data_IF_516136303217
#
_entry.id   IF_516136303217
#
_cell.length_a   1.000
_cell.length_b   1.000
_cell.length_c   1.000
_cell.angle_alpha   90.00
_cell.angle_beta   90.00
_cell.angle_gamma   90.00
#
_symmetry.space_group_name_H-M   'P 1'
#
loop_
_entity.id
_entity.type
_entity.pdbx_description
1 polymer ?
#
# COMPACT_ATOMS: atom_id res chain seq x y z
N UNK A 1 0.72 -4.61 33.23
CA UNK A 1 -0.52 -3.72 32.47
C UNK A 1 -0.92 -3.43 31.71
N UNK A 2 -2.11 -3.58 30.99
CA UNK A 2 -1.59 -3.77 29.44
C UNK A 2 -1.54 -2.66 28.90
N UNK A 3 -1.09 -2.30 28.18
CA UNK A 3 -0.67 -0.93 27.09
C UNK A 3 -2.27 -0.46 26.43
N UNK A 4 -2.41 0.75 26.73
CA UNK A 4 -3.47 1.44 26.13
C UNK A 4 -3.72 1.83 24.81
N UNK A 5 -4.63 2.20 24.39
CA UNK A 5 -5.23 2.00 22.88
C UNK A 5 -4.50 3.16 22.25
N UNK A 6 -4.04 4.45 22.77
CA UNK A 6 -3.40 5.61 22.65
C UNK A 6 -2.09 4.87 22.82
N UNK A 7 -1.37 4.34 23.22
CA UNK A 7 0.04 3.97 23.33
C UNK A 7 -0.13 2.83 22.63
N UNK A 8 -0.67 1.77 22.10
CA UNK A 8 -0.95 0.70 21.18
C UNK A 8 -0.95 1.54 19.32
N UNK A 9 -1.62 2.47 19.24
CA UNK A 9 -2.25 3.72 18.36
C UNK A 9 -0.46 4.33 17.93
N UNK A 10 0.07 4.80 18.80
CA UNK A 10 0.77 5.54 18.79
C UNK A 10 2.56 4.47 18.30
N UNK A 11 2.41 3.67 19.08
CA UNK A 11 3.47 2.72 18.59
C UNK A 11 2.81 1.80 17.37
N UNK A 12 2.16 1.68 16.75
CA UNK A 12 1.83 1.17 15.31
C UNK A 12 2.16 2.42 14.45
N UNK A 13 1.86 3.46 14.52
CA UNK A 13 1.99 4.73 13.96
C UNK A 13 3.98 4.81 13.86
N UNK A 14 4.64 4.87 14.34
CA UNK A 14 5.89 4.42 14.96
C UNK A 14 6.61 3.22 13.77
N UNK A 15 5.80 2.24 13.82
CA UNK A 15 6.65 1.29 13.38
C UNK A 15 6.73 0.87 11.53
N UNK A 16 4.67 1.74 11.27
CA UNK A 16 4.65 2.25 9.90
C UNK A 16 5.52 3.15 9.57
N UNK A 17 6.21 3.44 10.25
CA UNK A 17 7.10 4.49 9.78
C UNK A 17 8.54 4.38 9.35
N UNK A 18 9.05 3.30 10.41
CA UNK A 18 10.50 2.99 10.79
C UNK A 18 11.09 1.69 9.63
N UNK A 19 9.43 0.86 9.22
CA UNK A 19 9.24 -0.30 8.53
C UNK A 19 10.58 -1.99 8.95
N UNK A 20 10.34 -1.95 10.15
CA UNK A 20 11.31 -2.81 10.89
C UNK A 20 10.53 -4.66 10.03
N UNK A 21 11.47 -5.30 10.46
CA UNK A 21 10.86 -6.26 10.05
C UNK A 21 10.31 -7.25 11.10
N UNK A 22 9.33 -7.66 11.08
CA UNK A 22 8.45 -8.58 12.34
C UNK A 22 8.94 -9.90 12.40
N UNK A 23 8.84 -9.46 13.73
CA UNK A 23 8.88 -11.72 14.24
C UNK A 23 8.23 -12.10 13.53
N UNK A 24 8.49 -13.07 12.39
CA UNK A 24 8.22 -14.06 11.85
C UNK A 24 7.10 -15.25 12.83
N UNK A 25 7.79 -15.80 13.97
CA UNK A 25 7.11 -16.52 14.25
C UNK A 25 5.47 -15.82 15.49
N UNK A 26 5.54 -14.18 16.04
CA UNK A 26 4.43 -13.60 16.27
C UNK A 26 3.86 -13.08 15.10
N UNK A 27 4.44 -13.05 13.81
CA UNK A 27 3.39 -13.30 12.62
C UNK A 27 2.87 -13.86 12.08
N UNK A 28 3.24 -15.14 12.27
CA UNK A 28 2.42 -16.89 11.54
C UNK A 28 1.51 -16.94 12.34
N UNK A 29 1.93 -16.32 13.79
CA UNK A 29 0.84 -16.50 15.00
C UNK A 29 -0.03 -15.47 15.21
N UNK A 30 -0.31 -14.54 14.73
CA UNK A 30 -1.06 -13.49 14.28
C UNK A 30 -1.86 -13.70 12.82
N UNK A 31 -1.33 -14.23 12.10
CA UNK A 31 -2.32 -14.80 11.39
C UNK A 31 -3.42 -15.46 11.29
N UNK A 32 -3.05 -16.75 12.17
CA UNK A 32 -3.83 -17.84 12.21
C UNK A 32 -4.54 -17.09 13.08
N UNK A 33 -4.40 -16.25 14.30
CA UNK A 33 -5.40 -15.71 14.68
C UNK A 33 -6.18 -15.24 14.41
N UNK A 34 -6.33 -14.41 13.11
CA UNK A 34 -6.90 -13.52 12.76
C UNK A 34 -7.76 -14.76 11.20
N UNK A 35 -7.14 -15.46 11.17
CA UNK A 35 -8.00 -16.30 9.98
C UNK A 35 -9.10 -17.01 11.02
N UNK A 36 -8.79 -17.48 12.47
CA UNK A 36 -9.64 -18.23 12.93
C UNK A 36 -11.07 -17.12 13.27
N UNK A 37 -10.62 -16.04 13.47
CA UNK A 37 -12.10 -14.91 13.83
C UNK A 37 -12.85 -14.94 12.28
N UNK A 38 -12.03 -14.82 11.23
CA UNK A 38 -12.62 -14.51 9.61
C UNK A 38 -13.33 -15.85 9.27
N UNK A 39 -12.63 -17.07 9.86
CA UNK A 39 -13.37 -18.59 9.93
C UNK A 39 -14.81 -18.78 10.73
N UNK A 40 -14.79 -17.97 12.24
CA UNK A 40 -16.04 -17.95 13.27
C UNK A 40 -16.99 -17.03 12.47
N UNK A 41 -16.31 -15.84 11.72
CA UNK A 41 -17.78 -14.81 10.87
C UNK A 41 -17.74 -15.41 9.28
N UNK A 42 -17.50 -16.41 9.26
CA UNK A 42 -17.94 -17.18 7.46
C UNK A 42 -17.41 -15.75 6.63
N UNK A 43 -16.24 -15.17 7.03
CA UNK A 43 -15.79 -14.48 6.26
C UNK A 43 -14.37 -14.86 5.45
N UNK A 44 -14.69 -15.05 4.04
CA UNK A 44 -14.07 -15.31 2.96
C UNK A 44 -12.88 -14.36 2.20
N UNK A 45 -11.65 -14.43 2.97
CA UNK A 45 -10.68 -13.66 2.74
C UNK A 45 -8.87 -13.95 1.97
N UNK A 46 -8.55 -12.99 1.55
CA UNK A 46 -7.32 -14.22 0.50
C UNK A 46 -5.99 -12.98 1.06
N UNK A 47 -4.95 -14.09 1.11
CA UNK A 47 -3.37 -13.62 1.26
C UNK A 47 -3.11 -12.42 0.20
N UNK A 48 -2.53 -11.22 0.42
CA UNK A 48 -2.00 -10.57 -0.78
C UNK A 48 -0.47 -10.13 -0.80
N UNK A 49 -0.02 -9.25 -1.02
CA UNK A 49 1.37 -8.77 -1.41
C UNK A 49 2.19 -10.04 -1.49
N UNK A 50 3.26 -9.11 0.25
CA UNK A 50 3.70 -9.94 0.59
C UNK A 50 3.95 -11.14 1.12
N UNK A 51 2.96 -11.35 1.85
CA UNK A 51 2.39 -12.44 2.30
C UNK A 51 1.63 -13.54 1.51
N UNK A 52 1.21 -13.02 0.79
CA UNK A 52 0.51 -13.66 -0.79
C UNK A 52 2.44 -14.71 -1.36
N UNK A 53 3.06 -13.51 -1.36
CA UNK A 53 4.03 -13.59 -2.34
C UNK A 53 5.13 -14.97 -1.39
N UNK A 54 4.96 -14.13 -0.28
CA UNK A 54 6.16 -15.51 0.79
C UNK A 54 5.43 -16.42 1.16
N UNK A 55 4.08 -16.76 1.31
CA UNK A 55 2.98 -18.41 1.08
C UNK A 55 3.13 -19.17 0.14
N UNK A 56 3.46 -18.41 -1.02
CA UNK A 56 3.35 -19.08 -2.69
C UNK A 56 4.57 -19.55 -3.21
N UNK A 57 5.67 -18.56 -2.76
CA UNK A 57 7.37 -18.86 -3.49
C UNK A 57 8.01 -19.48 -1.78
N UNK A 58 7.90 -18.86 -1.34
CA UNK A 58 8.97 -19.51 -0.37
C UNK A 58 8.17 -20.44 0.96
N UNK A 59 6.73 -20.85 1.22
CA UNK A 59 6.12 -21.52 1.78
C UNK A 59 6.48 -21.21 3.42
N UNK A 60 7.16 -19.51 3.27
CA UNK A 60 7.06 -19.17 4.73
C UNK A 60 6.90 -17.35 4.64
N UNK A 61 6.56 -16.62 5.53
CA UNK A 61 6.68 -15.38 5.62
C UNK A 61 8.04 -14.80 5.31
N UNK A 62 7.92 -13.60 4.72
CA UNK A 62 9.44 -12.95 4.43
C UNK A 62 10.08 -12.43 5.26
N UNK A 63 11.36 -12.57 5.62
CA UNK A 63 11.69 -12.28 6.87
C UNK A 63 12.11 -11.09 7.00
N UNK A 64 11.80 -10.07 6.29
CA UNK A 64 12.21 -8.99 6.24
C UNK A 64 11.03 -7.78 6.11
N UNK A 65 9.62 -8.78 5.52
CA UNK A 65 8.47 -8.06 5.66
C UNK A 65 8.49 -7.11 7.06
N UNK A 66 7.31 -6.26 7.04
CA UNK A 66 7.43 -5.46 8.24
C UNK A 66 5.59 -5.71 8.59
N UNK A 67 4.91 -6.35 7.96
CA UNK A 67 3.45 -6.07 8.16
C UNK A 67 2.77 -7.71 7.45
N UNK A 68 1.32 -7.83 7.46
CA UNK A 68 1.13 -8.89 6.81
C UNK A 68 -0.26 -8.42 5.94
N UNK A 69 -0.89 -8.66 4.67
CA UNK A 69 -1.42 -8.24 4.07
C UNK A 69 -2.65 -9.41 3.81
N UNK A 70 -3.98 -8.83 4.08
CA UNK A 70 -5.26 -9.62 3.61
C UNK A 70 -6.57 -8.93 2.37
N UNK A 71 -6.89 -9.61 2.20
CA UNK A 71 -7.49 -8.63 1.13
C UNK A 71 -9.19 -9.67 1.31
N UNK A 72 -10.34 -8.57 1.05
CA UNK A 72 -11.64 -9.29 0.80
C UNK A 72 -12.43 -8.23 0.35
N UNK A 73 -13.46 -8.80 -0.93
CA UNK A 73 -13.97 -7.86 -1.79
C UNK A 73 -15.69 -7.74 -1.46
N UNK A 74 -16.10 -7.19 -1.31
CA UNK A 74 -17.24 -6.46 -0.67
C UNK A 74 -18.53 -6.80 -2.26
N UNK A 75 -19.09 -7.47 -1.86
CA UNK A 75 -20.05 -8.18 -2.79
C UNK A 75 -19.45 -9.78 -3.50
N UNK A 76 -18.51 -10.33 -3.10
CA UNK A 76 -17.70 -11.28 -3.45
C UNK A 76 -18.19 -12.11 -2.70
N UNK A 77 -18.02 -13.66 -2.63
CA UNK A 77 -17.49 -14.59 -1.71
C UNK A 77 -18.47 -14.53 -0.67
N UNK A 78 -19.82 -13.97 -0.21
CA UNK A 78 -20.51 -13.76 0.68
C UNK A 78 -19.85 -12.67 1.44
N UNK A 79 -19.00 -11.65 1.32
CA UNK A 79 -18.33 -11.13 2.17
C UNK A 79 -19.38 -10.19 1.71
N UNK A 80 -19.85 -9.28 2.87
CA UNK A 80 -20.45 -7.86 2.67
C UNK A 80 -19.56 -6.83 3.89
N UNK A 81 -20.07 -5.15 3.93
CA UNK A 81 -19.10 -4.59 4.48
C UNK A 81 -20.11 -4.97 5.90
N UNK A 82 -21.07 -5.15 6.32
CA UNK A 82 -21.84 -5.39 7.70
C UNK A 82 -20.70 -6.59 8.79
N UNK A 83 -20.19 -7.55 7.92
CA UNK A 83 -19.42 -8.01 7.92
C UNK A 83 -18.09 -7.85 9.11
N UNK A 84 -17.64 -6.50 8.34
CA UNK A 84 -16.20 -6.02 8.80
C UNK A 84 -16.78 -5.50 10.68
N UNK A 85 -17.82 -4.53 11.18
CA UNK A 85 -18.35 -4.48 12.64
C UNK A 85 -18.13 -5.76 13.13
N UNK A 86 -18.44 -6.70 13.26
CA UNK A 86 -18.70 -8.00 13.88
C UNK A 86 -17.19 -8.22 14.34
N UNK A 87 -16.54 -8.83 13.38
CA UNK A 87 -14.93 -9.33 13.08
C UNK A 87 -14.17 -8.80 13.72
N UNK A 88 -13.88 -7.04 13.56
CA UNK A 88 -13.24 -6.20 14.62
C UNK A 88 -13.58 -6.07 15.58
N UNK A 89 -14.78 -6.45 16.52
CA UNK A 89 -14.89 -6.72 17.89
C UNK A 89 -14.58 -8.56 18.29
N UNK A 90 -14.58 -9.35 17.49
CA UNK A 90 -13.75 -10.28 17.83
C UNK A 90 -12.04 -10.09 17.87
N UNK A 91 -12.08 -9.51 17.14
CA UNK A 91 -10.63 -9.13 17.05
C UNK A 91 -9.76 -8.29 18.46
N UNK A 92 -10.45 -7.49 18.73
CA UNK A 92 -10.81 -6.24 19.44
C UNK A 92 -10.91 -7.44 21.08
N UNK A 93 -11.53 -8.45 21.09
CA UNK A 93 -11.63 -9.36 22.10
C UNK A 93 -10.75 -10.34 22.34
N UNK A 94 -10.03 -10.23 20.89
CA UNK A 94 -8.49 -11.64 21.26
C UNK A 94 -7.47 -10.67 21.12
N UNK A 95 -7.65 -9.25 22.10
CA UNK A 95 -6.19 -8.34 22.15
C UNK A 95 -5.74 -7.63 21.19
N UNK A 96 -6.64 -7.68 19.95
CA UNK A 96 -5.89 -6.53 18.94
C UNK A 96 -6.44 -5.13 19.50
N UNK A 97 -5.41 -3.94 18.75
CA UNK A 97 -6.05 -2.51 18.40
C UNK A 97 -6.34 -2.93 17.38
N UNK A 98 -7.41 -2.26 16.53
CA UNK A 98 -7.94 -2.21 15.76
C UNK A 98 -8.82 -0.78 15.35
N UNK A 99 -8.17 0.09 14.28
CA UNK A 99 -8.34 1.07 13.16
C UNK A 99 -9.48 0.72 12.26
N UNK A 100 -10.41 1.31 11.87
CA UNK A 100 -11.14 1.10 10.48
C UNK A 100 -11.03 2.84 10.02
N UNK A 101 -10.53 2.23 8.85
CA UNK A 101 -10.43 4.06 7.69
C UNK A 101 -11.11 3.25 6.58
N UNK A 102 -11.89 4.85 6.44
CA UNK A 102 -12.93 4.25 5.05
C UNK A 102 -12.59 5.32 3.98
N UNK A 103 -12.39 4.53 2.72
CA UNK A 103 -11.91 5.20 1.64
C UNK A 103 -12.78 4.89 0.30
N UNK A 104 -13.10 5.89 -0.19
CA UNK A 104 -13.75 5.55 -1.59
C UNK A 104 -13.32 4.46 -2.26
N UNK A 105 -13.00 3.50 -2.07
CA UNK A 105 -12.24 2.25 -3.07
C UNK A 105 -11.88 1.11 -2.37
N UNK A 106 -11.56 1.13 -1.00
CA UNK A 106 -11.82 0.21 0.12
C UNK A 106 -12.19 0.91 1.86
N UNK A 107 -12.47 -0.38 2.22
CA UNK A 107 -12.46 0.21 3.94
C UNK A 107 -11.43 -0.64 4.22
N UNK A 108 -10.26 -0.12 5.01
CA UNK A 108 -9.15 -0.41 5.40
C UNK A 108 -9.06 -1.01 6.95
N UNK A 109 -8.90 -2.40 7.54
CA UNK A 109 -9.04 -2.23 8.64
C UNK A 109 -7.53 -2.86 9.37
N UNK A 110 -7.13 -1.75 9.99
CA UNK A 110 -5.37 -1.85 10.63
C UNK A 110 -5.66 -2.81 11.86
N UNK A 111 -5.11 -3.87 11.75
CA UNK A 111 -5.16 -4.73 13.02
C UNK A 111 -3.80 -4.89 13.55
N UNK A 112 -3.36 -4.53 15.13
CA UNK A 112 -2.31 -4.50 15.44
C UNK A 112 -2.23 -5.47 16.83
N UNK A 113 -1.43 -6.30 16.85
CA UNK A 113 -0.59 -7.08 17.78
C UNK A 113 1.01 -7.54 17.50
N UNK A 114 1.50 -7.88 19.04
CA UNK A 114 2.63 -8.29 19.04
C UNK A 114 3.48 -7.09 18.79
N UNK A 115 3.22 -6.08 18.09
CA UNK A 115 4.02 -5.28 17.38
C UNK A 115 4.14 -5.48 15.67
N UNK A 116 3.15 -6.12 15.00
CA UNK A 116 3.05 -6.61 13.92
C UNK A 116 1.75 -5.99 13.21
N UNK A 117 1.39 -5.20 12.35
CA UNK A 117 0.17 -4.68 11.45
C UNK A 117 -0.06 -5.65 10.53
N UNK A 118 -1.26 -6.06 10.99
CA UNK A 118 -2.08 -6.93 9.39
C UNK A 118 -3.05 -5.82 8.95
N UNK A 119 -2.58 -5.58 7.91
CA UNK A 119 -3.75 -4.55 6.87
C UNK A 119 -4.64 -5.54 6.46
N UNK A 120 -6.21 -5.79 6.60
CA UNK A 120 -6.89 -5.83 5.80
C UNK A 120 -8.03 -4.84 5.06
N UNK A 121 -7.57 -5.17 3.91
CA UNK A 121 -8.13 -4.32 2.46
C UNK A 121 -9.71 -5.09 2.57
N UNK A 122 -11.03 -4.54 2.68
CA UNK A 122 -11.99 -4.74 2.07
C UNK A 122 -12.23 -3.90 0.81
N UNK A 123 -12.22 -4.24 -0.61
CA UNK A 123 -12.39 -3.58 -1.41
C UNK A 123 -13.71 -3.38 -2.40
N UNK A 124 -13.69 -2.61 -3.22
CA UNK A 124 -15.21 -2.35 -3.68
C UNK A 124 -14.86 -2.80 -5.46
N UNK A 125 -15.39 -3.15 -6.19
CA UNK A 125 -15.09 -3.50 -7.57
C UNK A 125 -15.31 -2.24 -8.26
N UNK A 126 -14.56 -1.69 -8.88
CA UNK A 126 -14.79 -0.26 -9.64
C UNK A 126 -14.13 -0.66 -11.46
N UNK A 127 -15.28 -0.70 -12.14
CA UNK A 127 -15.24 -0.81 -13.52
C UNK A 127 -14.29 -1.69 -13.84
N UNK A 128 -14.46 -3.21 -12.94
CA UNK A 128 -14.02 -4.32 -13.47
C UNK A 128 -12.84 -4.70 -12.82
N UNK A 129 -12.25 -3.63 -11.58
CA UNK A 129 -10.93 -4.08 -10.81
C UNK A 129 -11.02 -3.65 -9.47
N UNK A 130 -9.73 -3.54 -8.28
CA UNK A 130 -9.97 -3.47 -7.61
C UNK A 130 -8.39 -2.63 -7.40
N UNK A 131 -8.60 -1.61 -6.60
CA UNK A 131 -7.13 -0.76 -6.64
C UNK A 131 -5.95 -1.33 -4.92
N UNK A 132 -5.09 -1.96 -5.52
CA UNK A 132 -4.26 -2.47 -4.28
C UNK A 132 -2.92 -1.28 -4.77
N UNK A 133 -2.90 -0.81 -3.06
CA UNK A 133 -1.75 -0.10 -3.36
C UNK A 133 -0.23 -0.23 -4.40
N UNK A 134 0.12 0.62 -4.82
CA UNK A 134 0.10 1.96 -4.51
C UNK A 134 -1.06 2.50 -5.60
N UNK A 135 -1.65 1.93 -6.06
CA UNK A 135 -2.82 2.30 -6.85
C UNK A 135 -2.68 1.55 -8.26
N UNK A 136 -2.33 0.49 -7.93
CA UNK A 136 -2.34 -0.93 -8.49
C UNK A 136 -4.06 -1.40 -9.26
N UNK A 137 -4.75 -1.22 -10.69
CA UNK A 137 -5.73 -1.39 -10.59
C UNK A 137 -5.99 -3.15 -10.76
N UNK A 138 -6.00 -3.99 -10.24
CA UNK A 138 -5.71 -5.61 -10.46
C UNK A 138 -7.20 -5.70 -11.37
N UNK A 139 -7.39 -6.47 -12.13
CA UNK A 139 -8.32 -6.88 -12.46
C UNK A 139 -9.20 -8.14 -11.60
N UNK A 140 -10.66 -7.63 -11.59
CA UNK A 140 -11.35 -8.34 -10.45
C UNK A 140 -11.08 -10.25 -11.67
N UNK A 141 -11.25 -10.72 -12.42
CA UNK A 141 -11.43 -11.88 -12.66
C UNK A 141 -10.31 -12.77 -12.29
N UNK A 142 -8.97 -12.29 -11.37
CA UNK A 142 -8.11 -12.99 -10.37
C UNK A 142 -8.67 -12.93 -9.20
N UNK A 143 -9.55 -13.03 -9.10
CA UNK A 143 -10.16 -13.04 -7.17
C UNK A 143 -11.58 -13.39 -7.78
N UNK A 144 -12.03 -14.13 -8.90
CA UNK A 144 -13.48 -14.49 -9.34
C UNK A 144 -13.46 -15.78 -8.51
N UNK A 145 -12.52 -16.49 -8.72
CA UNK A 145 -12.76 -18.09 -7.86
C UNK A 145 -10.63 -17.70 -7.29
N UNK A 146 -10.95 -18.26 -5.88
CA UNK A 146 -9.77 -18.28 -5.32
C UNK A 146 -8.74 -19.47 -5.54
N UNK A 147 -7.82 -19.87 -4.91
CA UNK A 147 -7.04 -21.07 -4.95
C UNK A 147 -6.34 -21.11 -3.87
N UNK A 148 -6.63 -22.70 -3.05
CA UNK A 148 -6.03 -22.76 -1.70
C UNK A 148 -4.86 -23.12 -1.69
N UNK A 149 -4.34 -22.46 -0.90
CA UNK A 149 -2.69 -23.07 -0.75
C UNK A 149 -2.28 -23.88 0.56
N UNK A 150 -2.07 -24.80 0.71
CA UNK A 150 -1.15 -24.93 2.56
C UNK A 150 -0.14 -24.27 2.67
N UNK A 151 -0.59 -23.38 3.75
CA UNK A 151 0.48 -22.68 4.78
C UNK A 151 0.13 -22.43 5.61
N UNK A 152 1.45 -22.50 7.27
CA UNK A 152 0.97 -22.70 8.79
C UNK A 152 0.31 -23.93 8.92
N UNK A 153 0.33 -24.94 7.81
CA UNK A 153 -0.51 -26.14 8.80
C UNK A 153 -1.82 -26.24 8.56
N UNK A 154 -2.10 -24.84 7.41
CA UNK A 154 -3.53 -25.12 7.11
C UNK A 154 -3.85 -24.47 5.72
N UNK A 155 -5.30 -24.36 5.23
CA UNK A 155 -5.37 -23.75 4.46
C UNK A 155 -5.78 -21.92 3.88
N UNK A 156 -4.84 -21.41 3.17
CA UNK A 156 -5.50 -20.10 3.30
C UNK A 156 -5.69 -19.79 1.20
N UNK A 157 -6.37 -18.98 1.56
CA UNK A 157 -6.93 -18.82 0.01
C UNK A 157 -6.06 -17.55 -0.94
N UNK A 158 -5.55 -17.46 -1.80
CA UNK A 158 -4.75 -16.62 -2.58
C UNK A 158 -5.22 -16.59 -4.10
N UNK A 159 -5.25 -15.24 -4.93
CA UNK A 159 -5.60 -15.22 -6.36
C UNK A 159 -5.39 -16.30 -7.23
N UNK A 160 -6.04 -16.66 -8.38
CA UNK A 160 -6.18 -17.40 -9.29
C UNK A 160 -5.48 -16.72 -10.46
N UNK A 161 -4.78 -17.18 -11.02
CA UNK A 161 -3.35 -18.29 -10.47
C UNK A 161 -2.83 -17.24 -9.96
N UNK A 162 -2.23 -17.84 -8.89
CA UNK A 162 -0.66 -17.02 -7.69
C UNK A 162 -0.24 -15.93 -8.70
N UNK A 163 0.57 -17.43 -9.69
CA UNK A 163 1.76 -16.75 -10.74
C UNK A 163 1.35 -15.34 -11.30
N UNK A 164 0.47 -15.51 -12.30
CA UNK A 164 -0.10 -14.03 -12.58
C UNK A 164 -0.30 -13.02 -11.67
N UNK A 165 -0.95 -13.26 -10.31
CA UNK A 165 -1.04 -12.27 -9.52
C UNK A 165 0.21 -11.82 -9.59
N UNK A 166 0.93 -12.57 -8.96
CA UNK A 166 2.68 -12.21 -8.46
C UNK A 166 3.19 -11.46 -9.67
N UNK A 167 3.13 -11.89 -10.67
CA UNK A 167 3.67 -11.28 -11.89
C UNK A 167 2.96 -9.92 -12.16
N UNK A 168 1.63 -9.91 -12.06
CA UNK A 168 0.86 -8.16 -12.01
C UNK A 168 1.14 -7.54 -11.25
N UNK A 169 1.51 -7.72 -9.93
CA UNK A 169 2.47 -6.93 -8.62
C UNK A 169 3.24 -6.71 -8.90
N UNK A 170 4.41 -7.59 -9.11
CA UNK A 170 5.89 -7.71 -8.63
C UNK A 170 6.61 -7.24 -10.49
N UNK A 171 5.81 -7.44 -10.98
CA UNK A 171 6.38 -7.81 -12.72
C UNK A 171 7.10 -9.11 -12.63
N UNK A 172 8.09 -9.24 -14.09
CA UNK A 172 8.37 -11.02 -14.57
C UNK A 172 9.45 -11.07 -13.79
N UNK A 173 10.28 -10.92 -12.77
CA UNK A 173 10.99 -11.52 -11.86
C UNK A 173 10.38 -11.58 -10.60
N UNK A 174 9.49 -11.37 -10.25
CA UNK A 174 8.66 -11.97 -8.54
C UNK A 174 9.07 -13.32 -8.05
N UNK A 175 9.53 -14.00 -8.82
CA UNK A 175 10.04 -15.33 -8.28
C UNK A 175 11.43 -14.99 -7.74
N UNK A 176 12.31 -14.04 -8.17
CA UNK A 176 13.43 -13.59 -7.24
C UNK A 176 13.29 -12.64 -6.27
N UNK A 177 13.96 -12.89 -4.61
CA UNK A 177 13.90 -12.48 -3.44
C UNK A 177 14.75 -11.26 -3.85
N UNK A 178 14.11 -10.07 -3.06
CA UNK A 178 14.39 -8.89 -3.12
C UNK A 178 13.81 -8.25 -2.03
N UNK A 179 14.92 -7.59 -1.46
CA UNK A 179 14.32 -6.74 -0.25
C UNK A 179 13.97 -5.25 -0.36
N UNK A 180 15.01 -4.27 -1.76
CA UNK A 180 14.30 -3.16 -2.09
C UNK A 180 14.79 -3.46 -3.32
N UNK A 181 14.37 -2.30 -4.38
CA UNK A 181 14.40 -2.44 -5.95
C UNK A 181 13.27 -2.93 -6.31
N UNK A 182 11.93 -3.93 -5.71
CA UNK A 182 10.63 -4.27 -6.08
C UNK A 182 9.89 -3.32 -6.15
N UNK A 183 10.30 -2.46 -5.60
CA UNK A 183 8.81 -0.66 -5.37
C UNK A 183 9.26 -0.51 -6.77
N UNK A 184 10.01 -0.20 -7.38
CA UNK A 184 10.71 0.16 -9.07
C UNK A 184 9.60 -0.72 -9.90
N UNK A 185 10.07 -2.20 -9.61
CA UNK A 185 9.64 -3.11 -10.50
C UNK A 185 7.72 -2.94 -10.37
N UNK A 186 7.14 -3.19 -9.36
CA UNK A 186 5.66 -2.54 -8.83
C UNK A 186 5.50 -1.39 -10.19
N UNK A 187 6.25 -0.16 -10.31
CA UNK A 187 5.69 1.06 -10.49
C UNK A 187 5.52 0.95 -12.18
N UNK A 188 6.83 -0.06 -12.56
CA UNK A 188 7.09 -0.24 -13.74
C UNK A 188 5.78 -1.40 -14.30
N UNK A 189 5.51 -2.32 -13.83
CA UNK A 189 4.62 -3.07 -13.99
C UNK A 189 3.18 -2.64 -13.94
N UNK A 190 3.04 -1.99 -13.34
CA UNK A 190 1.92 -0.41 -13.06
C UNK A 190 0.75 -0.09 -14.52
N UNK A 191 -0.16 -0.80 -14.70
CA UNK A 191 -0.59 -0.30 -15.99
C UNK A 191 -1.33 1.33 -15.94
N UNK A 192 -0.44 1.92 -17.38
CA UNK A 192 -0.33 3.18 -17.68
C UNK A 192 -1.84 4.37 -17.15
N UNK A 193 -1.62 5.21 -16.49
CA UNK A 193 -3.16 5.50 -16.48
C UNK A 193 -3.51 6.30 -14.84
N UNK A 194 -5.16 6.40 -14.43
CA UNK A 194 -5.57 6.76 -13.89
C UNK A 194 -6.35 5.26 -12.57
N UNK A 195 -5.84 4.86 -11.71
CA UNK A 195 -7.01 4.15 -10.97
C UNK A 195 -8.58 4.28 -11.10
N UNK A 196 -9.16 3.34 -11.62
CA UNK A 196 -10.21 3.41 -11.90
C UNK A 196 -10.82 4.11 -10.65
N UNK A 197 -11.96 5.27 -10.57
CA UNK A 197 -12.88 5.35 -9.36
C UNK A 197 -11.73 6.56 -9.06
N UNK A 198 -10.80 6.77 -9.32
CA UNK A 198 -9.93 8.05 -9.22
C UNK A 198 -10.62 9.42 -10.35
N UNK A 199 -10.65 10.57 -9.98
CA UNK A 199 -10.81 12.12 -10.86
C UNK A 199 -9.94 11.60 -11.96
N UNK A 200 -10.32 11.52 -13.19
CA UNK A 200 -9.91 11.51 -14.56
C UNK A 200 -8.58 13.26 -14.54
N UNK A 201 -8.10 12.48 -15.90
CA UNK A 201 -6.89 13.41 -15.60
C UNK A 201 -6.96 15.21 -15.93
N UNK A 202 -7.93 15.52 -16.85
CA UNK A 202 -8.57 17.05 -16.90
C UNK A 202 -9.23 17.32 -15.82
N UNK A 203 -10.10 16.37 -14.56
CA UNK A 203 -10.29 17.06 -13.38
C UNK A 203 -9.28 17.15 -12.60
N UNK A 204 -8.19 16.37 -12.40
CA UNK A 204 -7.03 16.72 -11.79
C UNK A 204 -6.21 17.64 -11.95
N UNK A 205 -5.53 17.80 -13.42
CA UNK A 205 -5.59 18.80 -13.82
C UNK A 205 -5.93 20.79 -13.59
N UNK A 206 -7.06 20.71 -13.84
CA UNK A 206 -8.10 21.72 -13.15
C UNK A 206 -8.32 22.10 -11.64
N UNK A 207 -8.27 20.47 -10.97
CA UNK A 207 -7.99 20.80 -9.40
C UNK A 207 -7.05 21.49 -8.98
N UNK A 208 -5.40 21.05 -9.54
CA UNK A 208 -4.31 21.58 -9.21
C UNK A 208 -4.21 23.03 -10.01
N UNK A 209 -4.70 23.64 -10.83
CA UNK A 209 -5.11 24.77 -11.39
C UNK A 209 -6.09 25.86 -10.77
N UNK A 210 -6.93 25.47 -10.13
CA UNK A 210 -8.22 25.97 -9.43
C UNK A 210 -8.66 25.88 -8.22
N UNK A 211 -8.19 24.29 -7.64
CA UNK A 211 -7.93 24.05 -6.24
C UNK A 211 -7.18 23.82 -4.94
N UNK A 212 -6.86 25.21 -4.74
CA UNK A 212 -5.24 24.81 -3.77
C UNK A 212 -5.50 23.83 -2.47
N UNK A 213 -6.48 23.62 -2.16
CA UNK A 213 -6.92 22.33 -1.23
C UNK A 213 -6.81 20.84 -1.37
N UNK A 214 -6.59 20.50 -2.92
CA UNK A 214 -6.69 19.60 -3.38
C UNK A 214 -5.15 19.68 -4.05
N UNK A 215 -4.24 19.94 -3.75
CA UNK A 215 -2.94 20.20 -4.88
C UNK A 215 -1.68 19.53 -3.69
N UNK A 216 -0.97 19.54 -3.94
CA UNK A 216 0.12 19.46 -2.68
C UNK A 216 1.48 20.04 -3.74
N UNK A 217 2.77 20.54 -3.30
CA UNK A 217 3.82 20.89 -4.34
C UNK A 217 5.18 20.16 -3.76
N UNK A 218 5.88 19.50 -4.69
CA UNK A 218 7.28 19.32 -3.89
C UNK A 218 8.65 19.98 -4.55
N UNK A 219 9.20 20.30 -4.03
CA UNK A 219 10.43 21.01 -4.70
C UNK A 219 11.38 20.15 -4.48
N UNK A 220 12.02 19.79 -5.80
CA UNK A 220 13.23 18.91 -6.51
C UNK A 220 14.28 19.51 -6.31
N UNK A 221 15.27 18.85 -5.00
CA UNK A 221 16.49 19.85 -5.46
C UNK A 221 17.47 18.39 -5.88
N UNK A 222 18.82 18.93 -6.37
CA UNK A 222 20.07 17.88 -6.64
C UNK A 222 20.72 17.67 -5.34
N UNK A 223 22.00 17.19 -5.60
CA UNK A 223 22.99 16.97 -4.87
C UNK A 223 23.39 18.13 -3.81
N UNK A 224 24.05 19.10 -4.77
CA UNK A 224 23.91 20.64 -4.12
C UNK A 224 22.77 21.49 -3.38
N UNK A 225 21.93 20.83 -3.36
CA UNK A 225 20.22 21.61 -2.67
C UNK A 225 19.98 22.75 -3.62
N UNK A 226 20.13 22.46 -4.91
CA UNK A 226 20.13 23.59 -5.88
C UNK A 226 18.55 23.38 -6.65
N UNK A 227 17.98 23.89 -6.84
CA UNK A 227 16.19 23.81 -7.09
C UNK A 227 16.14 23.18 -8.94
N UNK A 228 15.69 21.68 -9.28
CA UNK A 228 15.80 21.44 -10.81
C UNK A 228 14.84 21.68 -11.27
N UNK A 229 15.19 22.14 -12.98
CA UNK A 229 14.22 22.78 -13.59
C UNK A 229 13.74 21.47 -14.73
N UNK A 230 12.49 20.82 -14.77
CA UNK A 230 12.28 20.01 -15.40
C UNK A 230 12.43 18.84 -15.55
N UNK A 231 12.55 18.60 -13.81
CA UNK A 231 12.32 16.97 -13.73
C UNK A 231 11.19 16.83 -13.23
N UNK A 232 10.56 15.34 -13.58
CA UNK A 232 9.86 14.74 -13.81
C UNK A 232 9.09 14.16 -12.61
N UNK A 233 7.34 14.26 -11.46
CA UNK A 233 7.58 13.87 -10.76
C UNK A 233 5.88 13.12 -10.93
N UNK A 234 5.43 11.44 -10.78
CA UNK A 234 5.40 10.94 -10.83
C UNK A 234 4.28 10.80 -9.38
N UNK A 235 2.86 10.32 -9.04
CA UNK A 235 2.35 9.92 -8.54
C UNK A 235 1.91 8.86 -8.73
N UNK A 236 1.80 7.78 -8.25
CA UNK A 236 1.58 6.54 -9.10
C UNK A 236 -0.58 6.07 -8.53
N UNK A 237 -1.13 5.60 -9.67
CA UNK A 237 -2.32 5.72 -9.94
C UNK A 237 -2.82 6.87 -9.91
N UNK A 238 -1.98 8.02 -9.85
CA UNK A 238 -2.72 9.51 -10.34
C UNK A 238 -2.20 10.39 -11.01
N UNK A 239 -1.30 11.17 -11.33
CA UNK A 239 -0.89 12.14 -12.43
C UNK A 239 0.52 12.42 -12.09
N UNK A 240 1.32 12.82 -13.41
CA UNK A 240 2.26 12.56 -14.21
C UNK A 240 2.61 14.77 -14.16
N UNK A 241 3.56 15.07 -13.55
CA UNK A 241 4.11 16.93 -13.72
C UNK A 241 5.07 17.23 -13.58
N UNK A 242 5.74 17.88 -13.59
CA UNK A 242 7.03 18.26 -14.45
C UNK A 242 7.44 19.85 -13.22
N UNK A 243 8.76 19.70 -13.21
CA UNK A 243 8.83 21.11 -11.96
C UNK A 243 9.19 22.07 -12.60
N UNK A 244 8.72 23.38 -12.40
CA UNK A 244 8.68 24.36 -13.08
C UNK A 244 10.63 25.25 -13.02
N UNK A 245 11.09 26.47 -13.54
CA UNK A 245 12.29 27.30 -13.02
C UNK A 245 12.21 27.10 -12.07
N UNK A 246 11.68 27.66 -10.41
CA UNK A 246 12.10 27.42 -9.07
C UNK A 246 11.91 25.59 -8.65
N UNK A 247 12.19 24.28 -9.57
CA UNK A 247 12.23 23.11 -9.05
C UNK A 247 10.68 22.74 -8.42
N UNK A 248 9.83 23.30 -8.30
CA UNK A 248 8.25 23.36 -7.88
C UNK A 248 7.53 22.25 -8.77
N UNK A 249 7.14 20.97 -8.20
CA UNK A 249 6.08 20.48 -9.19
C UNK A 249 4.62 20.35 -8.32
N UNK A 250 4.08 20.66 -9.01
CA UNK A 250 2.37 20.48 -7.91
C UNK A 250 1.40 19.47 -8.78
N UNK A 251 1.20 19.18 -7.74
CA UNK A 251 -0.27 17.55 -8.19
C UNK A 251 -1.13 17.64 -7.64
N UNK A 252 -2.37 16.45 -7.80
CA UNK A 252 -3.10 16.39 -7.67
C UNK A 252 -3.25 15.28 -6.48
N UNK A 253 -3.64 15.60 -5.25
CA UNK A 253 -4.07 14.29 -3.77
C UNK A 253 -5.47 14.20 -3.61
N UNK A 254 -5.61 13.32 -3.56
CA UNK A 254 -7.45 13.23 -2.97
C UNK A 254 -7.98 13.21 -2.08
N UNK A 255 -6.75 13.34 -0.74
CA UNK A 255 -6.74 13.39 0.46
C UNK A 255 -5.43 12.51 1.05
N UNK A 256 -5.27 13.12 2.47
CA UNK A 256 -3.81 12.58 3.21
C UNK A 256 -3.99 11.48 3.38
N UNK A 257 -3.08 10.83 2.82
CA UNK A 257 -2.52 9.49 2.88
C UNK A 257 -0.99 9.03 2.37
N UNK A 258 -0.33 7.74 2.15
CA UNK A 258 0.55 7.44 2.09
C UNK A 258 0.82 7.16 0.44
N UNK A 259 1.63 7.77 -0.29
CA UNK A 259 1.64 7.39 -1.77
C UNK A 259 2.91 7.41 -2.02
N UNK A 260 3.00 6.48 -3.22
CA UNK A 260 4.14 6.10 -4.03
C UNK A 260 4.36 7.31 -5.15
N UNK A 261 5.43 7.82 -5.14
CA UNK A 261 6.35 9.04 -5.95
C UNK A 261 7.34 8.62 -6.87
N UNK A 262 7.28 8.85 -7.91
CA UNK A 262 9.12 8.79 -8.69
C UNK A 262 9.24 10.16 -8.61
N UNK A 263 10.53 10.22 -8.67
CA UNK A 263 11.21 11.28 -9.38
C UNK A 263 12.42 10.89 -10.42
N UNK A 264 11.88 11.84 -10.96
CA UNK A 264 12.82 11.28 -12.83
C UNK A 264 14.00 12.69 -12.72
N UNK A 265 15.22 12.58 -12.27
CA UNK A 265 16.17 13.55 -12.86
C UNK A 265 16.78 13.28 -13.95
N UNK A 266 17.25 14.13 -14.94
CA UNK A 266 18.15 13.57 -15.86
C UNK A 266 18.02 12.31 -16.42
N UNK A 267 17.06 11.62 -16.50
CA UNK A 267 16.97 10.21 -16.64
C UNK A 267 17.51 9.38 -15.48
N UNK A 268 17.73 9.80 -14.58
CA UNK A 268 17.86 8.96 -13.38
C UNK A 268 16.37 8.79 -12.43
N UNK A 269 15.73 7.81 -12.11
CA UNK A 269 14.61 7.83 -11.38
C UNK A 269 14.92 6.86 -9.93
N UNK A 270 14.09 7.88 -9.13
CA UNK A 270 14.28 7.28 -7.79
C UNK A 270 12.65 7.15 -7.45
N UNK A 271 12.19 5.99 -6.40
CA UNK A 271 11.06 5.58 -6.11
C UNK A 271 11.04 6.26 -4.62
N UNK A 272 10.26 6.65 -4.26
CA UNK A 272 9.96 7.01 -2.91
C UNK A 272 8.29 5.97 -2.53
N UNK A 273 8.56 4.91 -2.33
CA UNK A 273 7.38 4.25 -2.28
C UNK A 273 6.55 4.42 -0.98
N UNK A 274 6.79 5.13 0.05
CA UNK A 274 5.71 5.01 1.34
C UNK A 274 6.01 6.40 1.70
N UNK A 275 5.16 7.51 0.76
CA UNK A 275 5.29 9.00 1.38
C UNK A 275 4.08 9.50 1.43
N UNK A 276 4.02 9.76 3.31
CA UNK A 276 2.94 10.45 4.10
C UNK A 276 3.00 12.07 3.52
N UNK A 277 1.24 11.77 2.64
CA UNK A 277 1.58 13.20 2.34
C UNK A 277 0.21 13.66 2.58
N UNK A 278 -0.59 15.17 2.33
CA UNK A 278 -1.59 15.80 2.16
C UNK A 278 -1.98 16.95 1.65
N UNK A 279 -2.92 16.97 1.07
CA UNK A 279 -3.42 18.59 0.36
C UNK A 279 -3.11 19.54 0.87
N UNK A 280 -2.21 20.47 0.26
CA UNK A 280 -1.93 21.53 0.94
C UNK A 280 -0.20 21.60 1.30
N UNK A 281 -0.03 20.37 1.25
CA UNK A 281 1.60 20.24 2.24
C UNK A 281 2.57 20.98 0.95
N UNK A 282 3.59 21.28 1.34
CA UNK A 282 4.73 21.88 0.65
C UNK A 282 5.97 20.55 1.53
N UNK A 283 6.58 19.52 0.22
CA UNK A 283 7.39 18.60 0.31
C UNK A 283 8.84 18.99 0.21
N UNK A 284 10.11 18.57 0.27
CA UNK A 284 11.16 18.55 -0.36
C UNK A 284 11.78 17.05 -0.75
N UNK A 285 12.36 17.04 -2.05
CA UNK A 285 12.92 16.15 -2.03
C UNK A 285 14.65 16.16 -2.42
N UNK A 286 15.21 15.39 -1.84
CA UNK A 286 16.29 15.33 -2.44
C UNK A 286 16.64 14.13 -2.62
N UNK A 287 18.02 13.78 -3.52
CA UNK A 287 18.23 12.83 -4.16
C UNK A 287 19.69 12.51 -3.36
N UNK A 288 19.72 10.89 -3.01
CA UNK A 288 20.15 10.30 -2.07
C UNK A 288 21.16 8.82 -3.01
N UNK A 289 22.58 9.44 -3.31
CA UNK A 289 23.28 8.35 -4.14
C UNK A 289 24.12 7.75 -3.40
N UNK A 290 23.60 7.28 -2.38
CA UNK A 290 24.15 6.25 -1.53
C UNK A 290 22.99 5.39 -1.28
N UNK A 291 21.78 5.65 -1.35
CA UNK A 291 20.59 4.80 -1.03
C UNK A 291 19.65 5.24 -2.55
N UNK A 292 19.73 4.45 -3.64
CA UNK A 292 18.90 4.85 -4.56
C UNK A 292 17.32 3.93 -4.83
N UNK A 293 17.35 3.36 -3.67
CA UNK A 293 16.09 1.97 -3.64
C UNK A 293 15.77 2.02 -2.03
N UNK A 294 14.59 1.38 -2.11
CA UNK A 294 14.31 1.00 -0.74
C UNK A 294 13.88 2.50 0.16
N UNK A 295 13.76 3.65 -0.69
CA UNK A 295 13.50 4.86 0.01
C UNK A 295 11.92 5.25 0.55
N UNK A 296 11.89 5.50 1.63
CA UNK A 296 10.03 5.13 2.76
C UNK A 296 10.29 6.75 3.18
N UNK A 297 9.19 7.59 3.57
CA UNK A 297 9.22 8.49 4.23
C UNK A 297 10.37 9.82 3.99
N UNK A 298 11.10 9.70 2.94
CA UNK A 298 12.50 10.52 3.08
C UNK A 298 12.02 12.04 2.91
N UNK A 299 10.59 12.46 2.15
CA UNK A 299 10.10 13.54 2.19
C UNK A 299 10.27 14.75 2.92
N UNK A 300 11.04 15.81 2.93
CA UNK A 300 10.50 16.50 4.80
C UNK A 300 9.24 17.22 4.31
N UNK A 301 8.59 17.83 4.84
CA UNK A 301 7.77 18.84 4.85
C UNK A 301 8.16 20.66 4.97
N UNK A 302 7.63 21.40 4.50
CA UNK A 302 8.17 22.80 4.01
C UNK A 302 7.69 23.85 5.67
#
# INVERSE_FOLDING_TARGET
MESSDAEKAALMHELERAIPPMDVRDGEKLLLEAKEVFDEHGIVFFLRQGTCLGAVRDQALIPWDDDLDLGSIIDMHGFSEEMIGPAVESLRAKGCYVEVLHDGLYTAVKIFKYRIRIDWQCYRVVKGTIAHYPGVPFPVSLFEELQGVDFLGTTFQVPNPPDDYLQYKYGPDWGTPKQVGYEKDVLEAMPKGIVPGRPGRLRQFLAVRFTPGKTAGLLVLDEQDEPVSGATVLVAGLNQTKTNRKGVARFYLPGPDTYAVAVTVNGHEEVLYEESMTPGGSYVYRPDPEQSEGRYFVLTEE
#
